data_IF_985207187513
#
_entry.id   IF_985207187513
#
_cell.length_a   1.000
_cell.length_b   1.000
_cell.length_c   1.000
_cell.angle_alpha   90.00
_cell.angle_beta   90.00
_cell.angle_gamma   90.00
#
_symmetry.space_group_name_H-M   'P 1'
#
loop_
_entity.id
_entity.type
_entity.pdbx_description
1 polymer ?
#
# COMPACT_ATOMS: atom_id res chain seq x y z
N UNK A 1 -13.44 11.52 14.35
CA UNK A 1 -13.18 10.61 12.86
C UNK A 1 -12.88 9.79 12.79
N UNK A 2 -12.94 8.78 12.39
CA UNK A 2 -12.37 7.27 12.46
C UNK A 2 -11.78 7.21 11.43
N UNK A 3 -10.69 5.56 11.24
CA UNK A 3 -10.10 4.84 9.90
C UNK A 3 -10.12 3.32 10.70
N UNK A 4 -11.49 2.83 9.93
CA UNK A 4 -10.84 1.07 9.90
C UNK A 4 -9.97 0.83 9.11
N UNK A 5 -8.89 0.07 9.54
CA UNK A 5 -8.15 -0.62 8.45
C UNK A 5 -7.48 -2.28 8.75
N UNK A 6 -7.00 -2.32 7.99
CA UNK A 6 -6.41 -4.25 8.29
C UNK A 6 -5.40 -3.89 9.30
N UNK A 7 -5.02 -5.11 9.88
CA UNK A 7 -4.63 -4.95 11.24
C UNK A 7 -2.76 -5.10 10.60
N UNK A 8 -2.03 -4.57 11.21
CA UNK A 8 -0.86 -4.97 10.84
C UNK A 8 -0.21 -6.64 11.64
N UNK A 9 1.49 -5.89 11.40
CA UNK A 9 1.94 -7.92 11.88
C UNK A 9 3.41 -7.26 12.33
N UNK A 10 3.34 -7.75 14.09
CA UNK A 10 4.58 -7.11 14.75
C UNK A 10 6.06 -7.71 14.25
N UNK A 11 5.56 -8.69 13.79
CA UNK A 11 6.75 -9.22 13.18
C UNK A 11 7.42 -8.70 11.81
N UNK A 12 6.61 -7.90 10.92
CA UNK A 12 7.38 -7.05 9.94
C UNK A 12 7.39 -5.75 10.46
N UNK A 13 7.25 -5.24 11.54
CA UNK A 13 6.90 -3.90 11.83
C UNK A 13 6.18 -3.19 10.83
N UNK A 14 4.88 -3.67 10.38
CA UNK A 14 4.33 -2.65 9.16
C UNK A 14 2.80 -2.62 10.41
N UNK A 15 2.87 -1.28 9.93
CA UNK A 15 1.45 -0.90 10.51
C UNK A 15 -0.07 -1.53 9.97
N UNK A 16 -0.02 -2.18 9.11
CA UNK A 16 -1.16 -2.34 8.43
C UNK A 16 -0.58 -3.48 7.42
N UNK A 17 -1.20 -4.54 7.13
CA UNK A 17 -1.16 -5.74 5.95
C UNK A 17 -1.60 -5.09 4.43
N UNK A 18 -2.13 -4.25 4.32
CA UNK A 18 -3.45 -3.47 3.38
C UNK A 18 -2.52 -2.34 2.61
N UNK A 19 -2.52 -2.56 1.03
CA UNK A 19 -2.05 -0.93 0.54
C UNK A 19 -2.63 0.25 0.92
N UNK A 20 -4.34 0.07 0.28
CA UNK A 20 -5.03 1.43 0.70
C UNK A 20 -5.09 2.10 2.52
N UNK A 21 -5.15 0.74 2.91
CA UNK A 21 -4.91 0.85 4.31
C UNK A 21 -3.62 1.92 5.20
N UNK A 22 -2.02 1.40 4.35
CA UNK A 22 -1.24 2.07 4.62
C UNK A 22 -1.49 3.16 4.14
N UNK A 23 -1.55 3.38 2.67
CA UNK A 23 -1.82 4.45 2.28
C UNK A 23 -2.61 5.51 3.14
N UNK A 24 -4.14 5.63 3.05
CA UNK A 24 -5.12 6.22 4.26
C UNK A 24 -3.97 6.56 5.40
N UNK A 25 -3.50 5.85 6.31
CA UNK A 25 -3.11 5.92 7.45
C UNK A 25 -1.74 6.88 7.64
N UNK A 26 -0.95 6.96 6.53
CA UNK A 26 0.02 7.65 6.38
C UNK A 26 -0.26 8.88 5.84
N UNK A 27 -1.18 9.33 4.98
CA UNK A 27 -2.27 10.78 4.56
C UNK A 27 -2.49 11.12 5.65
N UNK A 28 -3.27 10.59 6.11
CA UNK A 28 -4.03 10.66 7.85
C UNK A 28 -2.82 11.50 9.11
N UNK A 29 -1.58 11.00 8.91
CA UNK A 29 -0.18 11.05 9.66
C UNK A 29 0.30 12.24 9.63
N UNK A 30 0.43 12.50 8.01
CA UNK A 30 1.22 13.19 7.76
C UNK A 30 0.59 14.81 7.62
N UNK A 31 -1.02 14.52 7.54
CA UNK A 31 -1.87 15.60 7.67
C UNK A 31 -2.32 16.45 8.60
N UNK A 32 -1.56 15.63 9.86
CA UNK A 32 -2.30 15.79 11.07
C UNK A 32 -3.40 15.74 11.49
N UNK A 33 -4.15 15.28 11.07
CA UNK A 33 -5.66 14.68 11.11
C UNK A 33 -6.01 14.47 12.04
N UNK A 34 -6.90 14.92 13.50
CA UNK A 34 -7.11 14.04 14.46
C UNK A 34 -8.15 12.98 14.54
N UNK A 35 -8.06 11.73 13.42
CA UNK A 35 -8.31 10.29 13.06
C UNK A 35 -7.75 9.43 14.25
N UNK A 36 -8.95 8.53 14.70
CA UNK A 36 -8.65 7.72 15.42
C UNK A 36 -8.66 6.01 14.56
N UNK A 37 -7.46 5.44 14.63
CA UNK A 37 -7.25 4.25 13.74
C UNK A 37 -7.58 2.98 14.76
N UNK A 38 -8.43 2.40 13.89
CA UNK A 38 -9.19 1.69 14.78
C UNK A 38 -8.46 0.15 13.75
N UNK A 39 -7.74 -1.12 14.39
CA UNK A 39 -7.64 -2.13 13.77
C UNK A 39 -8.38 -3.22 13.46
N UNK A 40 -8.41 -3.92 12.01
CA UNK A 40 -9.38 -4.94 12.38
C UNK A 40 -8.96 -5.88 11.32
N UNK A 41 -9.36 -7.06 11.56
CA UNK A 41 -8.90 -8.38 11.11
C UNK A 41 -10.50 -8.63 10.09
N UNK A 42 -11.61 -8.01 10.17
CA UNK A 42 -12.92 -8.76 9.69
C UNK A 42 -13.60 -7.27 9.23
N UNK A 43 -13.34 -7.88 7.54
CA UNK A 43 -13.65 -6.47 6.76
C UNK A 43 -15.02 -6.53 6.90
N UNK A 44 -16.07 -7.33 7.05
CA UNK A 44 -17.17 -7.66 7.26
C UNK A 44 -18.01 -6.88 8.41
N UNK A 45 -17.20 -6.41 9.12
CA UNK A 45 -17.50 -5.48 10.56
C UNK A 45 -17.95 -4.06 9.33
N UNK A 46 -17.31 -3.75 8.39
CA UNK A 46 -17.24 -2.63 7.63
C UNK A 46 -18.71 -2.30 7.29
N UNK A 47 -19.17 -0.68 7.08
CA UNK A 47 -20.32 -0.96 6.00
C UNK A 47 -20.29 -0.83 4.29
N UNK A 48 -19.18 -1.28 4.14
CA UNK A 48 -18.77 -1.15 2.39
C UNK A 48 -18.54 -3.10 2.43
N UNK A 49 -18.84 -3.64 3.10
CA UNK A 49 -17.68 -4.73 3.40
C UNK A 49 -16.35 -5.16 2.77
N UNK A 50 -15.85 -3.79 3.00
CA UNK A 50 -14.54 -4.17 2.57
C UNK A 50 -13.52 -2.90 3.59
N UNK A 51 -11.95 -3.17 3.54
CA UNK A 51 -11.30 -2.54 4.48
C UNK A 51 -10.01 -1.67 3.42
N UNK A 52 -9.87 -0.24 3.79
CA UNK A 52 -10.04 0.43 4.78
C UNK A 52 -11.58 1.18 4.33
N UNK A 53 -11.89 1.47 5.51
CA UNK A 53 -13.29 2.74 5.78
C UNK A 53 -13.24 3.58 6.67
N UNK A 54 -13.47 4.73 6.62
CA UNK A 54 -13.02 6.22 7.23
C UNK A 54 -14.46 6.53 7.48
N UNK A 55 -14.59 6.58 8.39
CA UNK A 55 -16.28 6.93 9.14
C UNK A 55 -16.20 8.68 9.72
N UNK A 56 -17.05 9.47 9.01
CA UNK A 56 -17.10 11.11 9.47
C UNK A 56 -18.53 11.50 9.59
N UNK A 57 -19.19 12.26 9.87
CA UNK A 57 -20.12 13.22 9.61
C UNK A 57 -20.28 13.07 8.68
N UNK A 58 -20.10 12.88 7.27
CA UNK A 58 -20.33 12.78 6.49
C UNK A 58 -20.89 11.49 5.39
N UNK A 59 -20.68 10.36 6.49
CA UNK A 59 -20.89 9.04 6.36
C UNK A 59 -19.65 7.96 6.32
N UNK A 60 -19.80 7.33 5.70
CA UNK A 60 -18.28 6.31 5.38
C UNK A 60 -17.58 6.20 3.81
N UNK A 61 -16.39 6.46 3.84
CA UNK A 61 -15.57 6.61 2.51
C UNK A 61 -14.18 4.94 2.52
N UNK A 62 -14.75 4.39 1.52
CA UNK A 62 -13.69 3.24 1.36
C UNK A 62 -12.50 4.07 -0.35
N UNK A 63 -12.68 4.97 -0.39
CA UNK A 63 -11.82 5.28 -1.46
C UNK A 63 -10.78 6.43 -1.07
N UNK A 64 -9.39 6.40 -1.44
CA UNK A 64 -8.56 7.09 -1.20
C UNK A 64 -8.72 8.68 -0.95
N UNK A 65 -9.28 9.02 -2.55
CA UNK A 65 -9.75 10.62 -2.74
C UNK A 65 -10.76 10.91 -2.34
N UNK A 66 -11.93 10.14 -1.97
CA UNK A 66 -12.63 10.96 -1.30
C UNK A 66 -11.99 11.72 0.41
N UNK A 67 -11.41 10.44 0.83
CA UNK A 67 -10.82 10.86 2.42
C UNK A 67 -10.17 11.90 2.21
N UNK A 68 -8.71 11.94 1.69
CA UNK A 68 -8.15 12.99 0.98
C UNK A 68 -8.89 14.62 0.83
N UNK A 69 -10.10 14.43 -0.24
CA UNK A 69 -10.80 15.53 -0.61
C UNK A 69 -11.45 16.06 0.84
N UNK A 70 -12.10 14.75 1.53
CA UNK A 70 -13.22 15.49 2.63
C UNK A 70 -11.81 15.90 4.00
N UNK A 71 -11.02 15.25 4.38
CA UNK A 71 -10.11 16.10 5.20
C UNK A 71 -9.29 17.68 4.60
N UNK A 72 -9.07 17.65 3.42
CA UNK A 72 -9.16 18.81 2.40
C UNK A 72 -9.74 19.79 2.95
N UNK A 73 -11.07 19.49 3.08
CA UNK A 73 -12.07 20.70 3.55
C UNK A 73 -12.18 20.78 4.76
N UNK A 74 -11.72 19.92 5.81
CA UNK A 74 -11.59 20.21 6.97
C UNK A 74 -9.99 20.87 7.48
N UNK A 75 -9.18 21.67 5.88
CA UNK A 75 -8.10 21.92 6.67
C UNK A 75 -7.21 20.89 6.67
N UNK A 76 -6.95 19.75 6.87
CA UNK A 76 -6.18 18.88 6.68
C UNK A 76 -5.84 18.25 5.49
N UNK A 77 -4.64 18.90 5.66
CA UNK A 77 -3.56 18.49 3.86
C UNK A 77 -2.32 18.32 3.86
N UNK A 78 -2.04 16.95 3.37
CA UNK A 78 -0.22 17.42 3.42
C UNK A 78 0.63 17.76 2.04
N UNK A 79 -0.39 18.52 1.41
CA UNK A 79 -0.21 19.43 0.16
C UNK A 79 0.08 20.54 -0.02
N UNK A 80 -0.08 21.29 0.94
CA UNK A 80 -0.08 22.40 1.46
C UNK A 80 0.74 23.61 0.50
N UNK A 81 2.16 22.75 0.54
CA UNK A 81 3.39 23.18 0.51
C UNK A 81 3.24 23.31 -0.93
N UNK A 82 3.03 22.25 -1.62
CA UNK A 82 3.05 21.83 -3.24
C UNK A 82 2.56 22.83 -4.24
N UNK A 83 3.53 23.28 -5.31
CA UNK A 83 3.30 24.09 -6.67
C UNK A 83 2.31 23.39 -7.35
N UNK A 84 1.74 23.81 -8.06
CA UNK A 84 0.89 23.39 -9.07
C UNK A 84 1.16 22.54 -10.09
N UNK A 85 3.19 22.59 -10.36
CA UNK A 85 3.96 21.44 -11.06
C UNK A 85 3.70 20.24 -10.07
N UNK A 86 3.92 20.46 -9.19
CA UNK A 86 4.32 19.37 -8.19
C UNK A 86 3.03 18.75 -7.64
N UNK A 87 1.87 19.11 -7.70
CA UNK A 87 0.57 18.58 -7.76
C UNK A 87 0.46 17.92 -8.80
N UNK A 88 0.70 18.33 -10.32
CA UNK A 88 0.62 17.26 -11.81
C UNK A 88 1.65 16.38 -11.31
N UNK A 89 2.83 16.25 -11.07
CA UNK A 89 3.78 15.52 -10.79
C UNK A 89 3.23 14.26 -9.63
N UNK A 90 1.97 14.79 -8.91
CA UNK A 90 1.57 13.47 -7.77
C UNK A 90 1.04 12.77 -8.96
N UNK A 91 0.15 13.54 -9.67
CA UNK A 91 -0.75 12.71 -10.67
C UNK A 91 0.18 11.97 -11.68
N UNK A 92 1.22 12.21 -12.09
CA UNK A 92 2.25 11.50 -12.83
C UNK A 92 2.63 10.21 -12.38
N UNK A 93 3.20 10.56 -10.78
CA UNK A 93 3.91 9.34 -10.52
C UNK A 93 2.85 8.05 -9.54
N UNK A 94 1.79 8.49 -9.09
CA UNK A 94 0.36 8.06 -9.27
C UNK A 94 0.23 6.91 -10.14
N UNK A 95 0.00 7.27 -11.32
CA UNK A 95 0.08 6.91 -12.85
C UNK A 95 1.04 5.85 -12.82
N UNK A 96 2.44 6.38 -12.78
CA UNK A 96 3.39 5.48 -13.05
C UNK A 96 3.46 3.78 -11.88
N UNK A 97 3.09 4.26 -10.33
CA UNK A 97 2.84 3.11 -9.70
C UNK A 97 1.60 2.13 -9.88
N UNK A 98 0.75 3.00 -10.23
CA UNK A 98 -0.35 2.07 -10.85
C UNK A 98 -0.11 1.11 -12.03
N UNK A 99 0.61 1.78 -12.64
CA UNK A 99 0.64 0.61 -14.27
C UNK A 99 2.44 -0.22 -13.88
N UNK A 100 3.19 0.12 -13.11
CA UNK A 100 4.57 -0.48 -13.26
C UNK A 100 4.69 -1.13 -11.95
N UNK A 101 3.95 -0.91 -10.69
CA UNK A 101 4.42 -1.28 -9.09
C UNK A 101 3.44 -2.22 -8.88
N UNK A 102 1.96 -1.70 -9.42
CA UNK A 102 1.12 -2.38 -8.59
C UNK A 102 0.90 -3.52 -9.35
N UNK A 103 0.90 -3.74 -10.44
CA UNK A 103 0.28 -5.36 -11.03
C UNK A 103 1.63 -6.23 -10.53
N UNK A 104 2.91 -6.27 -10.42
CA UNK A 104 3.81 -6.98 -9.82
C UNK A 104 3.81 -6.94 -8.08
N UNK A 105 3.09 -5.86 -7.37
CA UNK A 105 2.78 -6.45 -5.86
C UNK A 105 1.68 -7.46 -5.69
N UNK A 106 0.56 -6.93 -6.78
CA UNK A 106 -0.79 -7.70 -6.75
C UNK A 106 -0.20 -9.06 -6.87
N UNK A 107 0.72 -9.58 -7.95
CA UNK A 107 1.41 -10.67 -8.36
C UNK A 107 1.88 -11.23 -7.19
N UNK A 108 3.03 -10.80 -6.96
CA UNK A 108 3.79 -11.41 -5.60
C UNK A 108 2.92 -11.68 -4.52
N UNK A 109 1.70 -11.16 -4.41
CA UNK A 109 0.68 -10.71 -3.06
C UNK A 109 0.15 -12.17 -3.08
N UNK A 110 -0.80 -12.36 -4.02
CA UNK A 110 -2.08 -12.71 -4.43
C UNK A 110 -1.94 -14.01 -5.69
N UNK A 111 -1.22 -14.13 -6.72
CA UNK A 111 -0.56 -15.30 -8.02
C UNK A 111 -0.01 -15.68 -7.74
N UNK A 112 1.37 -15.63 -6.72
CA UNK A 112 2.49 -16.23 -7.02
C UNK A 112 2.72 -17.51 -5.98
N UNK A 113 1.79 -18.27 -6.32
CA UNK A 113 1.71 -19.33 -5.67
C UNK A 113 2.68 -19.88 -4.26
N UNK A 114 4.46 -19.92 -4.48
CA UNK A 114 4.52 -19.56 -3.00
C UNK A 114 4.39 -18.82 -2.08
N UNK A 115 4.31 -17.58 -2.71
CA UNK A 115 4.14 -16.30 -1.86
C UNK A 115 2.62 -16.43 -1.05
N UNK A 116 1.90 -16.56 -2.14
CA UNK A 116 0.55 -16.82 -1.54
C UNK A 116 0.45 -17.94 -0.74
N UNK A 117 0.14 -18.80 -0.64
CA UNK A 117 -0.21 -20.17 0.25
C UNK A 117 0.93 -19.98 1.75
N UNK A 118 2.35 -20.05 1.45
CA UNK A 118 3.19 -20.01 2.30
C UNK A 118 3.16 -19.04 3.58
N UNK A 119 2.81 -17.82 2.91
CA UNK A 119 2.74 -16.34 3.44
C UNK A 119 1.80 -15.43 3.58
N UNK A 120 1.18 -15.32 2.54
CA UNK A 120 0.14 -14.57 2.09
C UNK A 120 -1.73 -14.70 2.80
N UNK A 121 -1.87 -16.11 2.55
CA UNK A 121 -2.61 -17.02 2.88
C UNK A 121 -2.88 -17.21 4.24
N UNK A 122 -2.37 -17.22 5.03
CA UNK A 122 -1.92 -17.65 6.44
C UNK A 122 -2.68 -16.72 6.93
N UNK A 123 -1.34 -15.57 7.02
CA UNK A 123 -1.21 -14.45 7.32
C UNK A 123 -3.03 -13.63 7.20
N UNK A 124 -3.32 -12.87 6.15
CA UNK A 124 -4.19 -12.16 5.41
C UNK A 124 -5.51 -12.95 6.42
N UNK A 125 -6.04 -14.32 5.99
CA UNK A 125 -6.80 -15.19 6.47
C UNK A 125 -7.09 -15.68 7.73
N UNK A 126 -5.94 -15.43 8.46
CA UNK A 126 -6.18 -16.20 9.87
C UNK A 126 -7.17 -16.18 10.76
N UNK A 127 -7.22 -14.56 11.02
CA UNK A 127 -8.45 -14.22 11.68
C UNK A 127 -9.59 -13.74 11.02
N UNK A 128 -9.77 -14.30 9.71
CA UNK A 128 -11.81 -14.02 9.19
C UNK A 128 -12.40 -15.12 9.92
N UNK A 129 -13.21 -14.47 10.40
CA UNK A 129 -14.35 -15.59 11.14
C UNK A 129 -15.20 -16.52 10.32
N UNK A 130 -15.47 -17.90 10.55
CA UNK A 130 -16.40 -18.90 10.23
C UNK A 130 -17.91 -17.62 9.43
N UNK A 131 -18.70 -17.41 8.50
CA UNK A 131 -18.48 -18.82 7.37
C UNK A 131 -17.46 -18.20 6.14
N UNK A 132 -17.24 -16.75 6.19
CA UNK A 132 -16.43 -16.33 5.30
C UNK A 132 -15.24 -16.46 4.88
N UNK A 133 -14.44 -17.08 5.75
CA UNK A 133 -13.21 -17.90 5.54
C UNK A 133 -13.04 -19.09 4.29
N UNK A 134 -14.78 -19.46 4.11
CA UNK A 134 -14.78 -20.57 3.32
C UNK A 134 -14.44 -20.37 1.76
N UNK A 135 -14.98 -19.32 1.55
CA UNK A 135 -15.15 -18.32 -0.05
C UNK A 135 -14.54 -17.25 -0.23
N UNK A 136 -14.25 -16.71 0.80
CA UNK A 136 -13.80 -15.33 0.43
C UNK A 136 -11.86 -15.57 -0.23
N UNK A 137 -11.39 -16.28 0.82
CA UNK A 137 -10.03 -16.14 0.14
C UNK A 137 -9.89 -16.38 -1.57
N UNK A 138 -10.45 -17.58 -1.59
CA UNK A 138 -10.46 -18.44 -3.16
C UNK A 138 -11.39 -17.01 -4.26
N UNK A 139 -12.40 -16.31 -3.67
CA UNK A 139 -13.05 -14.85 -4.92
C UNK A 139 -11.54 -13.90 -4.67
N UNK A 140 -11.05 -13.79 -3.69
CA UNK A 140 -9.99 -13.03 -3.92
C UNK A 140 -9.12 -13.44 -4.74
N UNK A 141 -8.51 -14.49 -4.26
CA UNK A 141 -7.27 -14.94 -5.29
C UNK A 141 -7.80 -15.02 -7.07
N UNK A 142 -8.90 -15.67 -6.91
CA UNK A 142 -9.31 -15.74 -8.30
C UNK A 142 -9.57 -14.09 -8.92
N UNK A 143 -10.17 -13.05 -8.91
CA UNK A 143 -10.27 -11.60 -9.18
C UNK A 143 -8.61 -11.31 -8.82
N UNK A 144 -7.76 -11.68 -8.52
CA UNK A 144 -6.29 -10.87 -8.69
C UNK A 144 -5.79 -11.30 -10.08
N UNK A 145 -5.61 -13.22 -9.90
CA UNK A 145 -5.30 -13.94 -11.13
C UNK A 145 -6.49 -13.53 -12.52
N UNK A 146 -7.75 -12.86 -12.64
CA UNK A 146 -8.11 -12.70 -13.87
C UNK A 146 -7.72 -11.26 -13.88
N UNK A 147 -7.59 -10.23 -13.12
CA UNK A 147 -6.94 -9.05 -13.00
C UNK A 147 -5.55 -8.95 -14.23
N UNK A 148 -4.50 -9.94 -12.79
CA UNK A 148 -3.37 -10.02 -14.11
C UNK A 148 -3.60 -11.16 -15.61
N UNK A 149 -4.18 -11.64 -15.59
CA UNK A 149 -4.20 -12.22 -16.85
C UNK A 149 -4.98 -11.43 -18.11
N UNK A 150 -5.75 -9.99 -17.14
CA UNK A 150 -6.05 -9.47 -18.19
C UNK A 150 -5.31 -8.22 -18.70
N UNK A 151 -4.38 -8.37 -18.02
CA UNK A 151 -3.05 -7.53 -18.69
C UNK A 151 -2.14 -7.73 -19.67
N UNK A 152 -2.24 -9.27 -19.63
CA UNK A 152 -1.39 -9.20 -21.32
C UNK A 152 -2.29 -10.51 -22.09
N UNK A 153 -1.31 -10.00 -23.15
CA UNK A 153 -2.04 -10.95 -24.21
C UNK A 153 -1.98 -12.40 -24.36
N UNK A 154 -0.66 -12.85 -23.97
CA UNK A 154 -0.92 -14.48 -23.79
C UNK A 154 0.06 -14.68 -22.25
N UNK A 155 -1.31 -14.72 -21.29
CA UNK A 155 -1.04 -14.87 -19.95
C UNK A 155 -0.70 -16.50 -19.23
N UNK A 156 -0.91 -17.54 -20.38
CA UNK A 156 -0.31 -18.87 -20.12
C UNK A 156 0.89 -18.87 -20.28
N UNK A 157 1.63 -17.86 -20.60
CA UNK A 157 3.34 -17.98 -20.29
C UNK A 157 3.78 -17.46 -18.92
N UNK A 158 3.15 -18.23 -17.85
CA UNK A 158 3.54 -17.31 -16.61
C UNK A 158 4.89 -17.29 -15.98
N UNK A 159 5.81 -17.67 -17.14
CA UNK A 159 7.56 -17.13 -16.94
C UNK A 159 7.66 -15.89 -17.65
N UNK A 160 6.98 -15.94 -18.73
CA UNK A 160 6.97 -14.13 -19.30
C UNK A 160 6.28 -13.24 -18.43
N UNK A 161 5.16 -13.33 -18.18
CA UNK A 161 4.31 -12.59 -16.91
C UNK A 161 4.92 -12.19 -15.99
N UNK A 162 5.47 -13.26 -14.85
CA UNK A 162 6.28 -13.11 -13.78
C UNK A 162 7.86 -12.15 -14.30
N UNK A 163 8.24 -12.20 -15.50
CA UNK A 163 9.90 -11.59 -15.96
C UNK A 163 9.03 -9.97 -16.23
N UNK A 164 8.44 -9.44 -16.94
CA UNK A 164 7.66 -8.72 -17.46
C UNK A 164 7.61 -7.65 -16.05
N UNK A 165 6.58 -8.25 -14.93
CA UNK A 165 6.12 -7.89 -13.64
C UNK A 165 6.77 -7.44 -13.16
N UNK A 166 8.13 -7.98 -12.87
CA UNK A 166 9.72 -7.78 -12.37
C UNK A 166 10.82 -6.80 -12.64
N UNK A 167 10.40 -6.84 -14.57
CA UNK A 167 11.43 -5.76 -14.85
C UNK A 167 10.67 -4.27 -15.09
N UNK A 168 9.57 -4.48 -14.77
CA UNK A 168 8.91 -2.94 -14.69
C UNK A 168 8.64 -2.51 -13.54
N UNK A 169 8.69 -3.04 -12.54
CA UNK A 169 8.47 -3.02 -11.42
C UNK A 169 9.56 -2.38 -10.22
N UNK A 170 10.87 -2.85 -11.32
CA UNK A 170 12.70 -2.67 -10.50
C UNK A 170 12.68 -1.14 -11.72
N UNK A 171 12.28 -1.21 -12.73
CA UNK A 171 12.34 0.21 -13.31
C UNK A 171 11.61 1.06 -12.65
N UNK A 172 10.82 1.10 -12.65
CA UNK A 172 9.85 1.98 -11.47
C UNK A 172 10.66 2.14 -10.15
N UNK A 173 10.87 1.15 -9.51
CA UNK A 173 11.79 1.54 -7.95
C UNK A 173 13.18 2.53 -8.25
N UNK A 174 14.06 1.80 -9.17
CA UNK A 174 15.24 2.71 -9.67
C UNK A 174 14.22 4.10 -9.89
N UNK A 175 13.69 4.70 -10.84
CA UNK A 175 13.26 5.81 -11.19
C UNK A 175 12.98 6.05 -9.79
N UNK A 176 11.76 5.54 -8.70
CA UNK A 176 11.58 6.62 -7.15
C UNK A 176 13.06 6.59 -6.66
N UNK A 177 13.59 5.64 -6.29
CA UNK A 177 15.35 5.94 -6.07
C UNK A 177 16.00 7.05 -6.40
N UNK A 178 15.71 7.51 -7.44
CA UNK A 178 16.57 8.87 -8.41
C UNK A 178 15.61 9.77 -7.79
N UNK A 179 14.57 9.73 -7.99
CA UNK A 179 13.45 10.80 -7.92
C UNK A 179 13.38 11.04 -6.05
N UNK A 180 13.63 10.57 -5.13
CA UNK A 180 14.18 10.50 -3.90
C UNK A 180 15.69 11.30 -3.76
N UNK A 181 16.67 11.14 -4.35
CA UNK A 181 17.91 11.13 -4.21
C UNK A 181 17.95 11.29 -2.57
N UNK A 182 18.31 12.39 -2.08
CA UNK A 182 19.06 11.96 -0.79
C UNK A 182 18.33 13.63 0.06
N UNK A 183 17.17 13.35 -0.27
CA UNK A 183 15.38 13.72 0.27
C UNK A 183 15.29 13.35 1.09
N UNK A 184 14.34 14.14 2.31
CA UNK A 184 13.93 13.22 3.22
C UNK A 184 12.87 12.79 2.50
N UNK A 185 11.85 13.28 1.86
CA UNK A 185 10.50 13.17 1.11
C UNK A 185 10.48 13.76 -0.42
N UNK A 186 9.68 13.02 -0.94
CA UNK A 186 9.84 13.33 -2.98
C UNK A 186 9.75 14.81 -3.36
N UNK A 187 8.64 15.34 -2.08
CA UNK A 187 9.08 17.36 -2.46
C UNK A 187 10.00 18.00 -1.69
N UNK A 188 10.90 16.81 -0.44
CA UNK A 188 12.04 17.87 -0.12
C UNK A 188 11.77 17.90 1.27
N UNK A 189 11.03 18.59 2.21
CA UNK A 189 11.37 18.73 3.83
C UNK A 189 9.66 18.09 4.61
N UNK A 190 9.19 18.33 4.28
CA UNK A 190 7.31 17.68 4.25
C UNK A 190 7.12 16.54 3.35
N UNK A 191 6.17 15.31 4.15
CA UNK A 191 5.81 14.49 3.72
C UNK A 191 4.36 15.03 2.86
N UNK A 192 3.99 14.64 1.94
CA UNK A 192 3.01 14.70 0.88
C UNK A 192 2.15 13.78 0.78
N UNK A 193 0.76 14.38 -0.28
CA UNK A 193 0.28 12.65 -0.64
C UNK A 193 1.09 11.66 -1.35
N UNK A 194 2.10 12.40 -2.16
CA UNK A 194 3.05 11.02 -3.16
C UNK A 194 3.92 10.17 -2.33
N UNK A 195 3.92 11.39 -0.62
CA UNK A 195 4.98 10.19 0.06
C UNK A 195 4.24 9.13 0.39
N UNK A 196 2.52 9.05 0.89
CA UNK A 196 1.95 8.81 1.28
C UNK A 196 1.04 7.18 0.69
N UNK A 197 1.70 7.71 -0.55
CA UNK A 197 1.47 6.29 -1.57
C UNK A 197 2.63 5.66 -1.88
N UNK A 198 3.45 6.41 -2.20
CA UNK A 198 5.06 5.74 -2.17
C UNK A 198 5.46 4.92 -1.41
N UNK A 199 5.08 5.55 0.07
CA UNK A 199 5.07 4.36 1.35
C UNK A 199 4.78 3.70 1.88
N UNK A 200 3.05 3.28 1.26
CA UNK A 200 2.71 1.90 1.39
C UNK A 200 2.74 0.63 0.47
N UNK A 201 3.14 1.19 -0.88
CA UNK A 201 4.02 0.65 -2.13
C UNK A 201 5.69 -0.25 -1.45
N UNK A 202 6.43 0.45 -0.95
CA UNK A 202 7.59 0.19 -0.66
C UNK A 202 7.51 -0.84 1.08
N UNK A 203 6.73 -0.17 1.73
CA UNK A 203 6.44 -0.61 3.07
C UNK A 203 5.89 -2.14 2.87
N UNK A 204 5.33 -2.58 1.88
CA UNK A 204 4.75 -4.28 1.60
C UNK A 204 5.84 -4.86 1.06
N UNK A 205 6.39 -4.23 0.20
CA UNK A 205 7.32 -4.78 -0.54
C UNK A 205 9.45 -5.46 0.13
N UNK A 206 9.04 -4.05 0.70
CA UNK A 206 10.37 -4.35 1.56
C UNK A 206 10.31 -4.69 3.00
N UNK A 207 9.37 -5.24 3.92
CA UNK A 207 8.76 -5.66 5.31
C UNK A 207 8.52 -6.69 5.19
N UNK A 208 7.38 -7.75 4.45
CA UNK A 208 7.36 -8.51 4.09
C UNK A 208 8.44 -9.68 3.53
N UNK A 209 8.20 -10.92 4.03
CA UNK A 209 9.70 -11.77 3.94
C UNK A 209 8.24 -12.86 2.96
N UNK A 210 7.97 -12.12 1.78
CA UNK A 210 8.16 -12.65 0.40
C UNK A 210 8.73 -13.87 0.16
N UNK A 211 8.32 -15.18 -0.51
CA UNK A 211 9.34 -16.16 -1.01
C UNK A 211 10.13 -16.17 -2.29
N UNK A 212 9.37 -14.92 -3.12
CA UNK A 212 10.13 -14.54 -4.24
C UNK A 212 10.51 -13.02 -3.69
N UNK A 213 11.65 -13.17 -3.13
CA UNK A 213 12.39 -11.58 -2.82
C UNK A 213 12.47 -11.07 -3.92
N UNK A 214 12.62 -10.63 -5.46
CA UNK A 214 12.81 -10.22 -6.09
C UNK A 214 13.23 -8.80 -6.15
N UNK A 215 11.80 -7.88 -5.48
CA UNK A 215 11.32 -6.85 -5.59
C UNK A 215 12.15 -6.38 -4.05
N UNK A 216 12.15 -7.15 -2.91
CA UNK A 216 12.81 -7.33 -2.04
C UNK A 216 13.94 -6.13 -1.79
N UNK A 217 15.01 -7.85 -2.41
CA UNK A 217 16.29 -7.11 -2.84
C UNK A 217 16.77 -6.09 -3.77
N UNK A 218 15.55 -5.72 -4.92
CA UNK A 218 15.85 -4.40 -5.51
C UNK A 218 15.69 -3.58 -4.33
N UNK A 219 14.98 -3.23 -3.36
CA UNK A 219 14.79 -2.25 -2.55
C UNK A 219 16.21 -1.92 -1.65
N UNK A 220 16.36 -3.09 -0.83
CA UNK A 220 17.57 -3.48 -0.50
C UNK A 220 19.01 -2.40 -1.06
N UNK A 221 18.44 -2.86 -2.22
CA UNK A 221 19.98 -2.25 -3.64
C UNK A 221 19.54 -0.68 -3.58
N UNK A 222 18.56 -0.43 -3.15
CA UNK A 222 18.61 1.00 -3.34
C UNK A 222 18.12 1.56 -1.76
N UNK A 223 19.77 2.06 -0.87
CA UNK A 223 20.12 2.07 0.18
C UNK A 223 18.98 3.67 0.81
N UNK A 224 18.57 4.32 -0.05
CA UNK A 224 17.80 5.66 0.32
C UNK A 224 16.33 5.03 0.23
N UNK A 225 15.81 4.63 -0.52
CA UNK A 225 14.38 3.90 -0.16
C UNK A 225 14.12 2.67 1.29
N UNK A 226 14.93 2.48 1.39
CA UNK A 226 15.03 1.30 2.68
C UNK A 226 15.20 2.58 3.99
N UNK A 227 16.38 3.33 4.12
CA UNK A 227 15.85 4.09 4.93
C UNK A 227 14.89 5.22 4.79
N UNK A 228 14.15 6.10 3.68
CA UNK A 228 13.01 6.86 3.80
C UNK A 228 12.00 5.48 4.12
N UNK A 229 11.83 4.00 4.00
CA UNK A 229 10.44 3.41 4.39
C UNK A 229 10.70 3.52 6.17
N UNK A 230 12.23 2.78 6.37
CA UNK A 230 12.53 2.84 8.18
C UNK A 230 11.97 4.04 8.92
N UNK A 231 12.40 5.05 8.37
CA UNK A 231 12.29 6.95 8.58
C UNK A 231 10.59 6.53 8.98
N UNK A 232 10.23 6.77 8.14
CA UNK A 232 8.51 7.14 7.83
C UNK A 232 7.81 6.08 8.73
N UNK A 233 8.21 4.91 9.26
CA UNK A 233 7.48 3.79 9.83
C UNK A 233 7.59 4.47 11.53
N UNK A 234 9.03 5.00 11.65
CA UNK A 234 9.61 4.82 13.09
C UNK A 234 9.15 6.77 13.50
N UNK A 235 9.10 7.49 12.33
CA UNK A 235 8.69 8.98 12.74
C UNK A 235 6.47 9.13 13.06
N UNK A 236 5.78 8.35 12.12
CA UNK A 236 4.54 8.20 12.31
C UNK A 236 4.22 7.26 12.76
N UNK A 237 4.55 6.06 12.82
CA UNK A 237 3.94 4.98 13.52
C UNK A 237 4.75 3.74 14.55
N UNK A 238 5.19 4.59 15.26
CA UNK A 238 6.30 4.27 16.67
C UNK A 238 5.19 3.20 17.32
N UNK A 239 6.08 1.91 17.72
CA UNK A 239 5.29 1.01 18.03
C UNK A 239 4.78 1.87 19.53
N UNK A 240 3.54 1.85 19.81
CA UNK A 240 2.98 2.43 21.12
C UNK A 240 3.40 1.33 22.41
N UNK A 241 3.52 2.19 23.59
CA UNK A 241 4.00 1.14 24.46
C UNK A 241 2.75 0.70 24.92
N UNK A 242 2.67 -0.32 25.19
CA UNK A 242 1.62 -1.34 25.53
C UNK A 242 1.07 -0.74 26.91
#
# INVERSE_FOLDING_TARGET
>A
MELIVWDGEARYGLPSMDLKSLQMMAYIKFSGAPVTIIKSSNPFRSPTGRLPVFKCTDGAFSDFNQVATFLRKQNFSCDYELSPKQCSEVVAYEQLLLEKLYPALVYLWWVEPKSYYDVIHKWYFSSMPFPHKLWYPRKYHQGYCDLINSMFDDPDDNQLVETELHKQAQECLTMLSNRLGDREYFFGRSPSTLDAVIFSYLALLLKVDLKVPVLQNHIKACPNLSRYVSKTIQRFFPSGKS
#
